data_IF_877404128005
#
_entry.id   IF_877404128005
#
_cell.length_a   1.000
_cell.length_b   1.000
_cell.length_c   1.000
_cell.angle_alpha   90.00
_cell.angle_beta   90.00
_cell.angle_gamma   90.00
#
_symmetry.space_group_name_H-M   'P 1'
#
loop_
_entity.id
_entity.type
_entity.pdbx_description
1 polymer ?
#
# COMPACT_ATOMS: atom_id res chain seq x y z
N UNK A 1 -4.08 -0.55 -7.30
CA UNK A 1 -5.32 -0.06 -6.96
C UNK A 1 -5.01 -0.70 -5.30
N UNK A 2 -5.62 -0.22 -4.23
CA UNK A 2 -5.60 -0.68 -3.00
C UNK A 2 -6.87 -0.36 -2.30
N UNK A 3 -7.22 -0.96 -1.44
CA UNK A 3 -8.44 -1.29 -0.79
C UNK A 3 -8.67 -1.10 0.23
N UNK A 4 -9.04 -0.31 1.40
CA UNK A 4 -8.80 -0.09 3.05
C UNK A 4 -10.22 0.59 3.80
N UNK A 5 -9.49 -0.38 4.83
CA UNK A 5 -10.69 1.07 6.12
C UNK A 5 -10.26 2.11 5.96
N UNK A 6 -10.71 3.29 5.87
CA UNK A 6 -9.72 4.36 6.51
C UNK A 6 -9.93 4.66 8.13
N UNK A 7 -9.63 5.48 9.10
CA UNK A 7 -9.42 5.35 10.46
C UNK A 7 -11.12 6.19 11.04
N UNK A 8 -11.54 6.40 9.78
CA UNK A 8 -13.32 6.11 10.24
C UNK A 8 -14.16 4.89 10.20
N UNK A 9 -13.46 4.01 9.62
CA UNK A 9 -13.80 3.32 9.01
C UNK A 9 -15.00 3.33 8.05
N UNK A 10 -14.45 3.93 6.59
CA UNK A 10 -14.89 4.13 5.95
C UNK A 10 -14.16 3.33 4.53
N UNK A 11 -14.69 2.00 3.59
CA UNK A 11 -13.84 1.85 2.61
C UNK A 11 -13.63 2.98 1.92
N UNK A 12 -12.36 2.88 1.55
CA UNK A 12 -11.57 3.70 -0.01
C UNK A 12 -10.98 2.80 -0.75
N UNK A 13 -11.12 3.60 -1.73
CA UNK A 13 -9.93 2.51 -2.92
C UNK A 13 -9.06 4.09 -3.48
N UNK A 14 -7.78 3.39 -3.17
CA UNK A 14 -6.66 4.50 -3.61
C UNK A 14 -6.09 3.86 -5.13
N UNK A 15 -6.24 4.61 -6.46
CA UNK A 15 -5.21 4.59 -7.30
C UNK A 15 -3.76 4.73 -7.43
N UNK A 16 -2.72 4.05 -7.50
CA UNK A 16 -1.59 3.95 -7.76
C UNK A 16 -0.94 3.47 -8.80
N UNK A 17 -0.44 4.55 -10.04
CA UNK A 17 0.65 4.51 -10.63
C UNK A 17 1.99 4.18 -10.18
N UNK A 18 2.51 3.62 -9.61
CA UNK A 18 3.84 3.08 -9.00
C UNK A 18 4.92 3.37 -10.23
N UNK A 19 6.27 4.44 -10.34
CA UNK A 19 6.67 4.32 -10.80
C UNK A 19 8.18 4.45 -10.03
N UNK A 20 9.20 3.77 -9.56
CA UNK A 20 9.94 3.83 -9.07
C UNK A 20 11.61 3.42 -10.10
N UNK A 21 12.31 4.41 -10.25
CA UNK A 21 13.68 3.85 -10.68
C UNK A 21 15.05 3.58 -9.87
N UNK A 22 15.56 2.56 -10.40
CA UNK A 22 16.66 2.14 -9.87
C UNK A 22 17.44 3.00 -8.55
N UNK A 23 17.54 2.61 -7.60
CA UNK A 23 17.84 3.10 -6.63
C UNK A 23 17.36 4.05 -6.04
N UNK A 24 15.94 4.16 -5.98
CA UNK A 24 15.27 5.39 -5.43
C UNK A 24 14.16 4.52 -4.53
N UNK A 25 14.29 5.12 -3.18
CA UNK A 25 13.63 4.91 -2.30
C UNK A 25 12.17 4.55 -2.33
N UNK A 26 11.42 3.68 -1.89
CA UNK A 26 10.21 3.39 -1.85
C UNK A 26 9.36 4.35 -0.96
N UNK A 27 8.47 4.95 -1.39
CA UNK A 27 7.72 5.92 -0.83
C UNK A 27 6.35 4.93 0.15
N UNK A 28 5.76 5.05 0.87
CA UNK A 28 4.86 4.98 1.42
C UNK A 28 3.25 4.70 0.35
N UNK A 29 2.76 3.39 0.09
CA UNK A 29 1.30 3.69 -0.63
C UNK A 29 0.43 3.77 0.13
N UNK A 30 0.14 3.61 1.33
CA UNK A 30 -0.62 4.11 2.28
C UNK A 30 -0.07 4.53 3.61
N UNK A 31 -0.94 4.97 4.34
CA UNK A 31 -0.44 4.84 6.15
C UNK A 31 -1.89 4.93 6.58
N UNK A 32 -2.05 4.51 7.73
CA UNK A 32 -2.84 4.22 8.01
C UNK A 32 -2.79 4.09 9.80
N UNK A 33 -3.33 4.44 11.06
CA UNK A 33 -3.28 4.55 11.97
C UNK A 33 -4.16 3.27 12.67
N UNK A 34 -3.59 2.65 13.85
CA UNK A 34 -4.39 2.01 13.98
C UNK A 34 -4.31 1.94 15.93
N UNK A 35 -5.63 1.41 16.03
CA UNK A 35 -5.54 1.57 17.84
C UNK A 35 -5.36 0.53 18.13
N UNK A 36 -4.76 -0.03 19.42
CA UNK A 36 -4.03 -0.82 20.14
C UNK A 36 -5.11 -2.25 20.02
N UNK A 37 -4.39 -3.04 19.76
CA UNK A 37 -4.73 -4.69 19.50
C UNK A 37 -5.77 -4.55 17.97
N UNK A 38 -5.95 -3.41 17.31
CA UNK A 38 -6.75 -3.31 16.39
C UNK A 38 -6.05 -3.95 14.88
N UNK A 39 -7.49 -4.45 14.07
CA UNK A 39 -6.59 -5.54 12.90
C UNK A 39 -7.75 -5.27 11.74
N UNK A 40 -6.93 -4.51 10.72
CA UNK A 40 -7.76 -4.21 9.37
C UNK A 40 -7.16 -4.72 8.34
N UNK A 41 -8.14 -4.90 8.06
CA UNK A 41 -7.91 -5.92 6.04
C UNK A 41 -7.31 -4.23 5.16
N UNK A 42 -6.77 -4.87 4.43
CA UNK A 42 -6.12 -4.44 3.52
C UNK A 42 -5.87 -5.21 1.97
N UNK A 43 -6.28 -4.69 1.23
CA UNK A 43 -6.66 -5.77 -0.53
C UNK A 43 -5.69 -4.60 -1.43
N UNK A 44 -4.58 -5.71 -2.01
CA UNK A 44 -3.60 -4.50 -3.04
C UNK A 44 -3.82 -5.29 -4.06
N UNK A 45 -4.45 -5.09 -5.39
CA UNK A 45 -4.70 -5.75 -6.30
C UNK A 45 -3.33 -5.09 -7.39
N UNK A 46 -2.04 -5.72 -8.04
CA UNK A 46 -1.52 -5.19 -8.60
C UNK A 46 -2.19 -6.08 -10.44
N UNK A 47 -2.02 -4.46 -11.19
CA UNK A 47 -1.45 -4.26 -12.63
C UNK A 47 -0.41 -4.25 -13.21
N UNK A 48 -0.06 -5.26 -14.28
CA UNK A 48 1.15 -5.10 -14.77
C UNK A 48 1.08 -4.96 -15.94
N UNK A 49 2.09 -4.88 -16.76
CA UNK A 49 1.99 -4.80 -18.40
C UNK A 49 2.60 -6.09 -18.52
N UNK A 50 2.13 -6.80 -19.59
CA UNK A 50 2.61 -8.31 -20.07
C UNK A 50 4.31 -8.47 -20.36
N UNK A 51 4.69 -7.66 -20.72
CA UNK A 51 6.29 -7.40 -20.31
C UNK A 51 7.27 -6.56 -19.17
N UNK A 52 6.40 -6.64 -17.97
CA UNK A 52 7.02 -6.34 -17.10
C UNK A 52 7.64 -6.84 -16.01
N UNK A 53 8.67 -6.92 -15.72
CA UNK A 53 8.97 -7.89 -14.16
C UNK A 53 8.28 -7.50 -13.46
N UNK A 54 7.19 -8.08 -12.68
CA UNK A 54 6.21 -7.79 -11.43
C UNK A 54 7.18 -6.79 -9.96
N UNK A 55 6.73 -6.36 -9.29
CA UNK A 55 7.17 -6.12 -8.53
C UNK A 55 7.42 -6.63 -7.52
N UNK A 56 8.43 -7.01 -7.13
CA UNK A 56 8.89 -7.83 -6.18
C UNK A 56 9.02 -8.37 -4.51
N UNK A 57 8.81 -7.11 -3.68
CA UNK A 57 8.00 -7.26 -2.75
C UNK A 57 7.37 -5.90 -2.28
N UNK A 58 5.85 -5.84 -1.60
CA UNK A 58 5.48 -4.92 -0.45
C UNK A 58 6.03 -4.78 1.17
N UNK A 59 6.01 -4.04 1.59
CA UNK A 59 6.64 -3.73 2.84
C UNK A 59 5.86 -3.19 3.93
N UNK A 60 5.03 -4.25 5.03
CA UNK A 60 4.66 -3.41 6.02
C UNK A 60 5.42 -3.09 6.89
N UNK A 61 5.12 -1.48 7.79
CA UNK A 61 6.17 -1.22 8.32
C UNK A 61 5.72 -0.25 9.64
N UNK A 62 5.33 -0.23 10.78
CA UNK A 62 5.05 0.50 11.34
C UNK A 62 6.17 1.80 11.49
N UNK A 63 5.34 2.76 11.65
CA UNK A 63 6.50 4.26 11.41
C UNK A 63 6.40 4.72 12.79
N UNK A 64 7.86 5.16 13.29
CA UNK A 64 7.83 5.92 14.46
C UNK A 64 7.49 6.98 14.62
N UNK A 65 6.25 7.26 15.46
CA UNK A 65 5.43 8.64 15.77
C UNK A 65 6.21 10.21 16.44
#
# INVERSE_FOLDING_TARGET
>A
RINYDDDDRKAQTRYVHLVQRRGQPGHPLVTLNLAPEEVRQLQVDFLYPPDSTPPQVLTVRTLEG
#
